data_IF_783795274478
#
_entry.id   IF_783795274478
#
_cell.length_a   1.000
_cell.length_b   1.000
_cell.length_c   1.000
_cell.angle_alpha   90.00
_cell.angle_beta   90.00
_cell.angle_gamma   90.00
#
_symmetry.space_group_name_H-M   'P 1'
#
loop_
_entity.id
_entity.type
_entity.pdbx_description
1 polymer ?
#
# COMPACT_ATOMS: atom_id res chain seq x y z
N UNK A 1 1.57 -19.49 -10.75
CA UNK A 1 1.17 -18.79 -12.34
C UNK A 1 2.38 -18.04 -12.59
N UNK A 2 2.47 -18.61 -14.26
CA UNK A 2 3.78 -17.88 -14.87
C UNK A 2 3.51 -16.51 -14.84
N UNK A 3 5.03 -15.85 -15.12
CA UNK A 3 5.33 -14.93 -15.27
C UNK A 3 4.72 -14.23 -16.77
N UNK A 4 4.48 -14.77 -17.80
CA UNK A 4 3.14 -14.51 -18.35
C UNK A 4 2.69 -13.42 -18.43
N UNK A 5 1.17 -14.37 -17.36
CA UNK A 5 0.19 -13.75 -17.14
C UNK A 5 0.11 -12.57 -16.20
N UNK A 6 1.28 -11.54 -16.10
CA UNK A 6 1.50 -10.27 -14.87
C UNK A 6 1.83 -9.45 -16.55
N UNK A 7 2.45 -9.69 -16.97
CA UNK A 7 2.88 -9.06 -18.39
C UNK A 7 1.94 -8.61 -19.33
N UNK A 8 0.85 -9.57 -19.20
CA UNK A 8 -0.23 -9.03 -20.62
C UNK A 8 -1.41 -8.40 -19.66
N UNK A 9 -1.47 -8.37 -18.55
CA UNK A 9 -2.71 -7.61 -17.59
C UNK A 9 -1.70 -6.23 -17.58
N UNK A 10 -0.32 -6.30 -17.78
CA UNK A 10 0.36 -4.61 -17.79
C UNK A 10 0.36 -4.46 -19.09
N UNK A 11 0.50 -5.28 -20.24
CA UNK A 11 0.46 -4.37 -21.37
C UNK A 11 -1.46 -4.15 -21.90
N UNK A 12 -2.76 -4.41 -21.16
CA UNK A 12 -3.53 -4.28 -21.44
C UNK A 12 -4.10 -3.25 -20.66
N UNK A 13 -3.68 -3.00 -19.49
CA UNK A 13 -3.63 -1.58 -18.44
C UNK A 13 -3.11 -0.27 -19.53
N UNK A 14 -1.95 -0.75 -19.95
CA UNK A 14 -1.29 0.50 -20.66
C UNK A 14 -1.96 1.11 -22.04
N UNK A 15 -2.11 -0.12 -22.76
CA UNK A 15 -2.90 0.44 -23.64
C UNK A 15 -4.17 0.84 -23.31
N UNK A 16 -5.49 0.95 -22.20
CA UNK A 16 -6.05 1.31 -22.17
C UNK A 16 -5.58 2.93 -21.30
N UNK A 17 -4.47 3.04 -20.79
CA UNK A 17 -4.33 4.41 -20.97
C UNK A 17 -3.79 5.41 -21.87
N UNK A 18 -3.34 5.03 -23.12
CA UNK A 18 -2.98 5.33 -24.08
C UNK A 18 -4.15 5.82 -25.16
N UNK A 19 -5.46 4.71 -24.55
CA UNK A 19 -6.76 5.17 -25.63
C UNK A 19 -7.19 6.27 -24.99
N UNK A 20 -7.22 6.44 -23.65
CA UNK A 20 -8.18 7.64 -23.13
C UNK A 20 -7.34 9.16 -23.10
N UNK A 21 -6.33 8.88 -23.05
CA UNK A 21 -5.22 9.75 -23.75
C UNK A 21 -5.38 10.48 -25.00
N UNK A 22 -5.73 9.65 -26.15
CA UNK A 22 -6.15 10.20 -27.61
C UNK A 22 -7.71 10.52 -27.05
N UNK A 23 -8.16 10.49 -26.51
CA UNK A 23 -9.83 10.71 -26.38
C UNK A 23 -9.66 11.88 -26.12
N UNK A 24 -8.69 12.49 -25.13
CA UNK A 24 -8.84 13.73 -24.32
C UNK A 24 -7.80 14.95 -25.29
N UNK A 25 -7.13 14.56 -26.23
CA UNK A 25 -6.72 15.40 -27.18
C UNK A 25 -7.88 15.84 -28.58
N UNK A 26 -9.33 15.20 -28.29
CA UNK A 26 -9.87 15.83 -29.39
C UNK A 26 -10.97 16.71 -28.88
N UNK A 27 -10.92 16.80 -27.20
CA UNK A 27 -11.69 17.49 -26.65
C UNK A 27 -11.10 18.98 -26.59
N UNK A 28 -10.28 19.14 -26.57
CA UNK A 28 -9.30 20.55 -26.27
C UNK A 28 -8.74 21.37 -27.30
N UNK A 29 -9.03 21.36 -28.35
CA UNK A 29 -7.91 21.54 -30.03
C UNK A 29 -8.96 23.27 -29.81
N UNK A 30 -8.02 24.33 -30.59
CA UNK A 30 -8.56 25.72 -30.72
C UNK A 30 -9.29 25.90 -31.82
N UNK A 31 -10.66 26.63 -30.78
CA UNK A 31 -11.68 27.00 -31.89
C UNK A 31 -11.33 27.80 -33.15
N UNK A 32 -11.58 27.89 -34.71
CA UNK A 32 -11.53 28.65 -35.50
C UNK A 32 -11.47 29.75 -35.65
N UNK A 33 -10.46 30.86 -35.81
CA UNK A 33 -10.97 32.04 -36.08
C UNK A 33 -11.36 32.39 -37.87
N UNK A 34 -12.53 32.95 -37.38
CA UNK A 34 -12.97 33.61 -38.92
C UNK A 34 -12.24 34.54 -39.93
N UNK A 35 -12.49 34.33 -41.28
CA UNK A 35 -12.14 35.10 -42.05
C UNK A 35 -11.51 36.42 -42.54
N UNK A 36 -10.15 36.92 -41.91
CA UNK A 36 -9.77 38.24 -43.16
C UNK A 36 -8.37 38.17 -43.73
N UNK A 37 -8.19 37.70 -44.82
CA UNK A 37 -6.83 39.18 -45.30
C UNK A 37 -5.42 38.47 -45.21
N UNK A 38 -5.31 37.98 -46.51
CA UNK A 38 -4.23 37.53 -47.27
C UNK A 38 -3.02 38.70 -47.40
N UNK A 39 -2.35 38.87 -46.35
CA UNK A 39 -0.50 39.50 -46.60
C UNK A 39 0.30 39.21 -45.65
N UNK A 40 0.49 38.24 -45.37
CA UNK A 40 1.66 37.83 -44.35
C UNK A 40 1.93 36.14 -44.02
N UNK A 41 2.42 35.49 -45.26
CA UNK A 41 2.22 34.24 -45.38
C UNK A 41 3.67 33.26 -45.24
N UNK A 42 4.78 34.07 -45.37
CA UNK A 42 5.74 33.52 -44.95
C UNK A 42 6.53 33.40 -43.72
N UNK A 43 6.98 35.02 -42.50
CA UNK A 43 7.23 35.49 -41.61
C UNK A 43 6.20 34.50 -40.54
N UNK A 44 4.85 34.83 -40.41
CA UNK A 44 3.98 33.62 -39.54
C UNK A 44 4.22 31.99 -39.98
N UNK A 45 4.78 31.27 -41.08
CA UNK A 45 4.95 30.04 -41.04
C UNK A 45 6.15 29.75 -40.11
N UNK A 46 6.81 30.25 -40.62
CA UNK A 46 8.07 30.60 -39.90
C UNK A 46 7.95 30.30 -38.63
N UNK A 47 7.48 31.27 -37.84
CA UNK A 47 7.62 31.36 -36.63
C UNK A 47 6.44 30.37 -36.02
N UNK A 48 5.42 29.70 -36.59
CA UNK A 48 4.54 28.68 -36.21
C UNK A 48 5.56 27.01 -36.36
N UNK A 49 6.25 27.13 -37.09
CA UNK A 49 6.80 26.23 -37.27
C UNK A 49 8.16 26.11 -36.29
N UNK A 50 8.83 27.20 -36.23
CA UNK A 50 9.59 27.80 -34.81
C UNK A 50 9.02 27.26 -32.93
N UNK A 51 7.72 27.54 -33.28
CA UNK A 51 7.00 27.72 -32.27
C UNK A 51 6.57 25.85 -32.35
N UNK A 52 6.44 25.30 -32.88
CA UNK A 52 5.86 23.84 -33.29
C UNK A 52 7.38 22.92 -32.77
N UNK A 53 8.77 24.05 -33.18
CA UNK A 53 9.89 22.78 -33.05
C UNK A 53 10.12 23.02 -31.41
N UNK A 54 10.12 23.92 -31.11
CA UNK A 54 10.24 24.59 -29.21
C UNK A 54 9.50 23.89 -28.82
N UNK A 55 8.27 23.26 -29.16
CA UNK A 55 7.16 22.47 -28.16
C UNK A 55 7.52 21.36 -28.31
N UNK A 56 8.11 20.59 -29.38
CA UNK A 56 8.72 19.02 -29.81
C UNK A 56 9.90 18.87 -28.49
N UNK A 57 10.32 20.04 -28.22
CA UNK A 57 11.48 19.91 -27.44
C UNK A 57 10.98 20.13 -25.82
N UNK A 58 9.88 20.25 -25.99
CA UNK A 58 9.92 20.95 -24.54
C UNK A 58 8.72 19.40 -24.12
N UNK A 59 8.16 18.87 -25.33
CA UNK A 59 7.57 17.54 -24.99
C UNK A 59 8.71 16.39 -24.79
N UNK A 60 9.76 16.64 -25.61
CA UNK A 60 10.83 15.08 -25.13
C UNK A 60 11.74 15.37 -23.54
N UNK A 61 11.72 17.10 -23.66
CA UNK A 61 12.26 16.55 -22.00
C UNK A 61 11.50 16.57 -21.22
N UNK A 62 9.72 16.37 -21.43
CA UNK A 62 9.09 16.25 -19.81
C UNK A 62 8.86 14.62 -19.85
N UNK A 63 9.08 14.03 -21.42
CA UNK A 63 9.19 12.78 -21.61
C UNK A 63 10.48 11.43 -20.62
N UNK A 64 11.68 12.46 -20.75
CA UNK A 64 12.88 12.24 -20.50
C UNK A 64 12.72 12.73 -18.86
N UNK A 65 12.35 13.69 -18.14
CA UNK A 65 12.17 13.66 -16.77
C UNK A 65 11.31 12.42 -15.74
N UNK A 66 9.77 12.24 -17.07
CA UNK A 66 8.79 11.25 -16.58
C UNK A 66 10.19 9.70 -16.47
N UNK A 67 10.47 9.51 -17.52
CA UNK A 67 11.91 8.37 -17.26
C UNK A 67 12.50 8.13 -16.44
N UNK A 68 13.16 9.46 -16.09
CA UNK A 68 14.07 9.52 -14.82
C UNK A 68 13.20 9.08 -13.54
N UNK A 69 12.12 9.72 -12.96
CA UNK A 69 11.20 9.76 -12.19
C UNK A 69 10.83 8.05 -11.99
N UNK A 70 10.61 7.96 -13.27
CA UNK A 70 9.95 6.05 -13.63
C UNK A 70 11.29 4.95 -12.70
N UNK A 71 12.55 5.42 -13.12
CA UNK A 71 13.69 5.02 -12.68
C UNK A 71 13.98 5.14 -11.46
N UNK A 72 14.04 6.36 -10.80
CA UNK A 72 14.12 6.52 -9.64
C UNK A 72 13.32 6.06 -8.61
N UNK A 73 12.21 5.95 -8.97
CA UNK A 73 11.03 4.74 -8.12
C UNK A 73 11.39 3.59 -8.32
N UNK A 74 11.82 2.46 -9.75
CA UNK A 74 11.94 1.43 -9.59
C UNK A 74 13.44 1.15 -8.71
N UNK A 75 14.16 2.05 -8.21
CA UNK A 75 15.34 1.65 -7.76
C UNK A 75 14.30 1.85 -6.25
N UNK A 76 13.92 2.87 -5.85
CA UNK A 76 13.07 3.20 -4.24
C UNK A 76 12.33 1.53 -4.36
N UNK A 77 11.73 0.90 -5.03
CA UNK A 77 11.14 -0.11 -5.17
C UNK A 77 11.84 -1.57 -4.97
N UNK A 78 13.40 -1.41 -5.88
CA UNK A 78 14.31 -1.97 -5.48
C UNK A 78 14.66 -2.52 -4.42
N UNK A 79 14.92 -1.13 -3.54
CA UNK A 79 15.50 -1.26 -2.12
C UNK A 79 14.17 -1.87 -1.43
N UNK A 80 12.97 -1.50 -1.66
CA UNK A 80 11.77 -2.63 -0.57
C UNK A 80 11.90 -3.96 -1.27
N UNK A 81 12.39 -3.92 -2.24
CA UNK A 81 11.96 -5.39 -3.14
C UNK A 81 13.35 -6.46 -2.27
N UNK A 82 14.84 -5.85 -1.93
CA UNK A 82 15.37 -6.44 -1.02
C UNK A 82 15.08 -6.72 0.33
N UNK A 83 14.32 -6.17 0.83
CA UNK A 83 13.16 -6.46 2.15
C UNK A 83 12.15 -7.73 1.87
N UNK A 84 11.86 -7.66 0.57
CA UNK A 84 10.53 -8.54 0.32
C UNK A 84 11.40 -9.70 -0.07
N UNK A 85 12.93 -10.14 -0.55
CA UNK A 85 13.89 -11.42 -0.52
C UNK A 85 13.96 -11.72 1.18
N UNK A 86 14.09 -10.74 1.89
CA UNK A 86 14.02 -10.94 3.45
C UNK A 86 13.17 -11.92 3.82
N UNK A 87 11.61 -11.21 3.31
CA UNK A 87 10.21 -11.82 3.73
C UNK A 87 9.88 -12.73 3.34
N UNK A 88 10.53 -13.01 2.25
CA UNK A 88 10.39 -14.56 1.25
C UNK A 88 11.52 -15.86 1.83
N UNK A 89 12.27 -15.04 2.48
CA UNK A 89 13.42 -16.26 3.17
C UNK A 89 12.49 -16.88 4.64
N UNK A 90 11.28 -15.98 4.67
CA UNK A 90 10.78 -16.09 6.61
C UNK A 90 9.44 -17.46 6.06
N UNK A 91 9.24 -17.40 4.84
CA UNK A 91 8.71 -18.94 4.83
C UNK A 91 9.30 -20.04 3.83
N UNK A 92 9.76 -21.41 4.83
CA UNK A 92 11.00 -21.95 4.13
C UNK A 92 9.67 -23.12 3.33
N UNK A 93 9.78 -23.90 2.65
CA UNK A 93 8.50 -25.19 1.96
C UNK A 93 8.63 -26.23 3.20
N UNK A 94 7.16 -27.02 3.04
CA UNK A 94 7.37 -27.41 4.19
C UNK A 94 8.08 -28.71 4.55
N UNK A 95 8.75 -29.05 5.59
CA UNK A 95 9.84 -30.20 5.52
C UNK A 95 9.00 -31.68 5.66
N UNK A 96 9.40 -32.50 5.18
CA UNK A 96 8.56 -33.73 4.72
C UNK A 96 9.59 -34.46 5.91
N UNK A 97 8.85 -35.11 6.57
CA UNK A 97 8.80 -36.39 7.17
C UNK A 97 8.87 -36.57 9.01
N UNK A 98 7.53 -36.50 9.59
CA UNK A 98 7.85 -37.00 11.28
C UNK A 98 7.14 -38.20 11.12
N UNK A 99 7.98 -38.98 12.10
CA UNK A 99 7.31 -40.39 12.17
C UNK A 99 5.83 -40.52 11.90
N UNK A 100 5.75 -41.86 11.30
CA UNK A 100 4.43 -42.62 11.60
C UNK A 100 4.06 -43.64 12.42
N UNK A 101 4.27 -43.28 13.77
CA UNK A 101 4.02 -44.31 15.02
C UNK A 101 3.17 -43.65 16.30
N UNK A 102 2.10 -43.04 16.66
CA UNK A 102 1.33 -42.77 17.06
C UNK A 102 -0.26 -42.72 16.99
N UNK A 103 -0.76 -43.17 16.32
CA UNK A 103 -2.60 -43.57 16.63
C UNK A 103 -2.87 -43.96 18.14
N UNK A 104 -3.06 -43.17 18.38
CA UNK A 104 -4.59 -43.76 19.78
C UNK A 104 -5.44 -42.46 19.73
N UNK A 105 -6.52 -43.13 19.69
CA UNK A 105 -7.83 -42.42 19.89
C UNK A 105 -8.03 -41.20 20.33
N UNK A 106 -8.40 -40.21 19.53
CA UNK A 106 -9.23 -39.40 19.67
C UNK A 106 -10.42 -39.03 18.16
N UNK A 107 -11.42 -39.84 18.35
CA UNK A 107 -12.46 -39.31 17.22
C UNK A 107 -13.15 -38.23 18.13
N UNK A 108 -13.01 -37.03 18.29
CA UNK A 108 -13.45 -35.93 18.87
C UNK A 108 -14.10 -35.50 17.28
N UNK A 109 -15.47 -35.10 17.44
CA UNK A 109 -16.62 -35.04 16.41
C UNK A 109 -16.24 -33.87 16.05
N UNK A 110 -16.36 -33.97 14.85
CA UNK A 110 -15.83 -32.74 13.91
C UNK A 110 -16.77 -31.84 14.00
N UNK A 111 -16.58 -30.24 14.27
CA UNK A 111 -17.62 -29.63 14.93
C UNK A 111 -18.79 -29.03 13.70
N UNK A 112 -20.01 -29.52 14.27
CA UNK A 112 -20.92 -29.53 12.79
C UNK A 112 -21.13 -28.04 12.06
N UNK A 113 -20.52 -27.67 11.60
CA UNK A 113 -20.37 -26.26 10.81
C UNK A 113 -18.81 -25.75 9.97
N UNK A 114 -17.94 -26.94 9.90
CA UNK A 114 -16.87 -26.92 8.98
C UNK A 114 -17.19 -26.72 7.31
N UNK A 115 -16.70 -25.36 7.02
CA UNK A 115 -17.01 -25.07 5.80
C UNK A 115 -15.68 -24.58 5.30
N UNK A 116 -14.81 -25.73 4.36
CA UNK A 116 -13.40 -25.73 3.57
C UNK A 116 -12.77 -25.21 4.46
N UNK A 117 -11.45 -25.73 4.43
CA UNK A 117 -10.27 -25.42 5.09
C UNK A 117 -8.82 -24.62 4.41
N UNK A 118 -9.23 -24.49 3.28
CA UNK A 118 -7.75 -24.20 2.19
C UNK A 118 -7.91 -22.32 2.29
N UNK A 119 -8.63 -21.48 2.94
CA UNK A 119 -8.44 -20.14 3.19
C UNK A 119 -8.65 -20.07 5.08
N UNK A 120 -8.84 -21.28 5.97
CA UNK A 120 -8.28 -21.05 7.42
C UNK A 120 -6.76 -21.05 7.74
N UNK A 121 -5.91 -21.04 6.66
CA UNK A 121 -4.09 -21.16 7.32
C UNK A 121 -4.17 -19.77 6.83
N UNK A 122 -4.49 -19.36 5.74
CA UNK A 122 -4.67 -18.25 5.07
C UNK A 122 -4.98 -16.63 6.33
N UNK A 123 -6.01 -16.98 7.00
CA UNK A 123 -6.53 -16.06 8.10
C UNK A 123 -5.88 -16.33 9.04
N UNK A 124 -5.41 -17.01 9.74
CA UNK A 124 -3.60 -17.40 10.43
C UNK A 124 -3.00 -16.78 10.23
N UNK A 125 -2.57 -17.11 8.94
CA UNK A 125 -1.17 -15.97 8.45
C UNK A 125 -1.80 -14.45 8.74
N UNK A 126 -3.09 -14.08 8.30
CA UNK A 126 -3.40 -12.80 8.14
C UNK A 126 -3.45 -12.28 9.57
N UNK A 127 -3.91 -12.59 10.48
CA UNK A 127 -3.60 -12.70 11.80
C UNK A 127 -2.54 -12.49 12.33
N UNK A 128 -1.69 -13.24 11.85
CA UNK A 128 -0.24 -13.04 12.55
C UNK A 128 0.33 -11.25 11.65
N UNK A 129 -0.10 -11.18 10.74
CA UNK A 129 0.39 -9.93 9.92
C UNK A 129 -0.45 -9.26 10.92
N UNK A 130 -1.30 -8.88 10.77
CA UNK A 130 -2.19 -7.96 11.65
C UNK A 130 -1.32 -7.32 12.96
N UNK A 131 -1.44 -8.59 13.84
CA UNK A 131 0.01 -8.28 15.22
C UNK A 131 1.14 -7.88 14.80
N UNK A 132 1.42 -8.39 13.79
CA UNK A 132 3.05 -7.90 13.33
C UNK A 132 2.68 -6.38 12.85
N UNK A 133 1.62 -5.88 13.02
CA UNK A 133 1.67 -4.26 12.36
C UNK A 133 1.50 -3.27 13.17
N UNK A 134 0.32 -4.31 13.84
CA UNK A 134 0.07 -3.29 15.17
C UNK A 134 1.72 -3.22 16.68
N UNK A 135 2.15 -4.46 16.57
CA UNK A 135 3.89 -4.38 17.01
C UNK A 135 4.52 -3.57 16.74
N UNK A 136 4.39 -3.00 15.19
CA UNK A 136 5.50 -2.25 14.48
C UNK A 136 5.21 -0.34 15.28
N UNK A 137 3.52 -0.64 14.68
CA UNK A 137 3.24 0.61 15.15
C UNK A 137 3.18 0.98 16.79
N UNK A 138 3.30 -0.25 17.39
CA UNK A 138 3.48 0.24 18.91
C UNK A 138 5.12 0.39 19.40
N UNK A 139 6.14 0.34 18.68
CA UNK A 139 7.44 0.61 18.44
C UNK A 139 7.50 1.93 17.88
N UNK A 140 7.01 2.35 16.69
CA UNK A 140 6.43 4.09 16.37
C UNK A 140 6.35 4.71 17.37
N UNK A 141 5.00 4.37 18.00
CA UNK A 141 4.40 5.33 19.12
C UNK A 141 5.47 5.69 20.34
N UNK A 142 6.01 5.07 20.81
CA UNK A 142 6.99 4.87 21.70
C UNK A 142 8.32 5.12 21.51
N UNK A 143 9.01 5.60 20.13
CA UNK A 143 9.67 6.32 19.39
C UNK A 143 9.65 7.82 20.09
N UNK A 144 8.24 8.18 19.35
CA UNK A 144 8.02 9.29 19.75
C UNK A 144 7.68 9.93 20.45
N UNK A 145 7.48 9.03 21.67
CA UNK A 145 7.14 9.11 23.21
C UNK A 145 8.35 9.68 23.75
N UNK A 146 9.73 9.23 22.58
CA UNK A 146 11.25 9.68 24.04
C UNK A 146 11.09 10.83 24.50
N UNK A 147 11.84 11.32 25.19
CA UNK A 147 12.34 12.86 25.65
C UNK A 147 13.14 13.23 24.97
N UNK A 148 13.87 12.69 23.77
CA UNK A 148 15.45 13.11 22.99
C UNK A 148 14.07 13.45 21.44
N UNK A 149 12.97 12.62 21.67
CA UNK A 149 12.15 13.03 20.22
C UNK A 149 10.74 14.05 20.40
N UNK A 150 10.18 13.79 21.15
CA UNK A 150 9.17 14.57 21.89
C UNK A 150 8.41 14.85 20.93
N UNK A 151 7.28 13.96 19.83
CA UNK A 151 6.54 14.33 19.07
C UNK A 151 5.20 13.78 19.59
N UNK A 152 4.78 14.28 20.56
CA UNK A 152 3.47 13.35 21.28
C UNK A 152 2.26 13.29 20.48
N UNK A 153 1.89 13.94 19.10
CA UNK A 153 0.49 13.69 18.37
C UNK A 153 1.23 12.36 17.20
N UNK A 154 2.19 12.35 16.98
CA UNK A 154 2.45 11.23 16.02
C UNK A 154 2.67 9.88 17.12
N UNK A 155 3.06 10.13 18.66
CA UNK A 155 3.30 9.43 19.65
C UNK A 155 1.51 8.57 19.53
N UNK A 156 0.75 9.51 19.39
CA UNK A 156 -0.86 9.04 19.66
C UNK A 156 -1.00 8.55 19.00
N UNK A 157 -0.90 9.03 17.01
CA UNK A 157 -1.46 8.72 16.36
C UNK A 157 -0.95 7.56 15.48
N UNK A 158 0.38 6.52 15.71
CA UNK A 158 0.76 5.24 15.43
C UNK A 158 0.22 4.60 16.99
N UNK A 159 -0.12 4.68 17.92
CA UNK A 159 -0.61 4.13 19.17
C UNK A 159 -2.04 4.14 18.85
N UNK A 160 -3.02 4.87 18.00
CA UNK A 160 -4.17 4.51 17.10
C UNK A 160 -4.07 3.40 16.45
N UNK A 161 -3.06 3.64 15.27
CA UNK A 161 -2.93 2.50 14.56
C UNK A 161 -2.97 1.14 15.29
N UNK A 162 -1.99 1.22 16.28
CA UNK A 162 -1.57 -0.17 16.65
C UNK A 162 -2.56 -0.54 17.61
N UNK A 163 -3.73 0.17 18.05
CA UNK A 163 -5.15 -0.45 18.43
C UNK A 163 -5.82 -0.55 17.68
N UNK A 164 -5.90 0.20 16.64
CA UNK A 164 -6.59 -0.52 15.18
C UNK A 164 -6.56 -1.85 14.50
N UNK A 165 -5.22 -1.94 14.33
CA UNK A 165 -4.75 -3.26 13.95
C UNK A 165 -4.87 -5.07 14.96
N UNK A 166 -4.93 -4.11 16.41
CA UNK A 166 -4.93 -5.45 17.11
C UNK A 166 -6.75 -5.62 16.73
N UNK A 167 -7.54 -4.80 16.74
CA UNK A 167 -9.45 -5.34 16.26
C UNK A 167 -9.25 -5.56 15.16
N UNK A 168 -8.47 -5.26 13.92
CA UNK A 168 -8.32 -6.28 13.01
C UNK A 168 -7.85 -7.51 12.79
N UNK A 169 -7.05 -7.79 13.91
CA UNK A 169 -6.60 -9.17 14.01
C UNK A 169 -7.53 -10.05 14.55
N UNK A 170 -8.19 -9.90 15.83
CA UNK A 170 -9.14 -9.54 16.90
C UNK A 170 -10.53 -10.28 15.79
N UNK A 171 -10.90 -9.43 15.04
CA UNK A 171 -12.36 -9.57 14.24
C UNK A 171 -12.16 -10.88 13.29
N UNK A 172 -11.08 -11.15 12.59
CA UNK A 172 -10.13 -12.47 12.14
C UNK A 172 -10.53 -13.60 12.82
N UNK A 173 -9.47 -13.52 14.31
CA UNK A 173 -9.62 -14.41 14.68
C UNK A 173 -10.98 -15.12 15.53
N UNK A 174 -12.37 -13.87 15.63
CA UNK A 174 -13.73 -14.32 15.94
C UNK A 174 -14.14 -14.54 14.39
N UNK A 175 -14.14 -14.75 12.94
CA UNK A 175 -14.42 -14.59 11.81
C UNK A 175 -13.56 -16.45 11.82
N UNK A 176 -12.88 -16.55 12.03
CA UNK A 176 -12.01 -18.15 11.87
C UNK A 176 -13.13 -19.18 13.12
N UNK A 177 -13.59 -18.32 14.13
CA UNK A 177 -14.15 -19.56 15.06
C UNK A 177 -15.48 -19.76 14.71
N UNK A 178 -16.17 -18.36 14.27
CA UNK A 178 -17.66 -18.23 13.64
C UNK A 178 -17.87 -19.54 12.52
N UNK A 179 -17.12 -19.29 11.84
CA UNK A 179 -16.89 -20.34 10.72
C UNK A 179 -16.22 -22.15 11.33
N UNK A 180 -15.95 -22.02 12.43
CA UNK A 180 -15.55 -23.81 12.95
C UNK A 180 -13.95 -24.17 12.78
N UNK A 181 -13.47 -23.26 12.08
CA UNK A 181 -11.93 -22.79 11.96
C UNK A 181 -10.96 -22.99 13.21
N UNK A 182 -9.47 -23.46 13.15
CA UNK A 182 -8.57 -23.65 14.26
C UNK A 182 -8.18 -22.29 14.01
N UNK A 183 -8.10 -21.47 15.23
CA UNK A 183 -6.56 -20.39 15.49
C UNK A 183 -5.32 -21.33 15.88
N UNK A 184 -4.10 -20.66 14.95
CA UNK A 184 -3.24 -21.62 15.44
C UNK A 184 -2.22 -20.06 15.26
N UNK A 185 -2.10 -19.62 16.74
CA UNK A 185 -0.97 -18.40 16.62
C UNK A 185 0.38 -19.23 16.71
N UNK A 186 1.09 -17.97 15.94
CA UNK A 186 2.41 -18.10 15.30
C UNK A 186 3.63 -16.82 16.43
N UNK A 187 4.31 -16.64 16.45
CA UNK A 187 5.88 -15.88 17.06
C UNK A 187 5.27 -14.58 15.94
N UNK A 188 4.85 -13.19 17.09
CA UNK A 188 5.09 -12.22 16.31
C UNK A 188 6.17 -11.69 16.66
N UNK A 189 6.85 -11.57 15.09
CA UNK A 189 8.71 -11.24 14.31
C UNK A 189 8.46 -9.53 15.16
N UNK A 190 9.77 -8.94 16.04
CA UNK A 190 9.85 -8.15 16.25
C UNK A 190 9.84 -7.30 15.12
N UNK A 191 9.54 -6.27 15.19
CA UNK A 191 9.90 -4.71 13.97
C UNK A 191 11.41 -4.93 13.59
N UNK A 192 11.81 -4.63 12.11
CA UNK A 192 12.99 -4.86 11.46
C UNK A 192 13.94 -3.46 12.47
N UNK A 193 13.32 -2.51 12.91
CA UNK A 193 14.38 -1.08 13.21
C UNK A 193 13.53 -1.00 15.13
N UNK A 194 14.65 -0.66 16.04
CA UNK A 194 14.04 0.30 17.03
C UNK A 194 14.63 1.39 16.54
N UNK A 195 14.63 2.26 16.17
CA UNK A 195 14.86 3.68 15.92
C UNK A 195 14.11 3.90 14.27
N UNK A 196 13.12 5.10 14.58
CA UNK A 196 12.90 5.22 13.38
C UNK A 196 13.04 6.89 13.04
N UNK A 197 14.30 7.04 13.01
CA UNK A 197 15.15 8.45 12.56
C UNK A 197 14.40 9.44 12.82
N UNK A 198 13.12 9.52 11.66
CA UNK A 198 12.45 10.91 11.35
C UNK A 198 10.39 10.82 11.54
N UNK A 199 10.11 11.35 11.46
CA UNK A 199 8.61 11.83 11.27
C UNK A 199 8.11 11.43 10.15
N UNK A 200 8.50 12.00 9.02
CA UNK A 200 8.84 11.38 7.75
C UNK A 200 8.96 9.87 7.45
N UNK A 201 10.59 9.28 7.99
CA UNK A 201 10.68 7.87 7.88
C UNK A 201 10.02 7.40 8.60
N UNK A 202 9.54 7.57 9.28
CA UNK A 202 8.17 6.46 9.93
C UNK A 202 7.12 6.54 9.12
N UNK A 203 6.28 7.64 8.73
CA UNK A 203 5.82 7.57 8.03
C UNK A 203 5.54 6.83 6.75
N UNK A 204 7.02 6.85 5.85
CA UNK A 204 6.68 6.12 4.79
C UNK A 204 6.96 4.64 5.34
N UNK A 205 7.65 3.98 6.14
CA UNK A 205 7.82 2.84 6.95
C UNK A 205 6.18 2.40 6.79
N UNK A 206 5.23 2.78 7.48
CA UNK A 206 4.05 3.05 7.91
C UNK A 206 3.09 2.84 6.48
N UNK A 207 3.02 3.31 5.67
CA UNK A 207 2.69 3.65 4.14
C UNK A 207 2.98 2.32 3.52
N UNK A 208 4.39 1.92 3.51
CA UNK A 208 5.03 0.17 2.77
C UNK A 208 4.11 -0.40 4.02
N UNK A 209 4.16 -0.67 5.22
CA UNK A 209 3.48 -1.89 6.25
C UNK A 209 2.09 -1.78 5.41
N UNK A 210 1.42 -1.04 5.44
CA UNK A 210 0.01 -0.70 4.61
C UNK A 210 -0.23 -1.17 3.40
N UNK A 211 0.40 -0.74 2.39
CA UNK A 211 0.92 -1.43 0.97
C UNK A 211 1.02 -2.83 1.48
N UNK A 212 2.02 -3.48 2.18
CA UNK A 212 2.20 -4.63 2.39
C UNK A 212 0.40 -5.60 2.83
N UNK A 213 0.16 -5.47 3.77
CA UNK A 213 -1.08 -5.50 4.65
C UNK A 213 -2.10 -5.83 3.59
N UNK A 214 -2.13 -4.68 2.39
CA UNK A 214 -3.83 -4.58 1.87
C UNK A 214 -3.09 -5.74 0.44
N UNK A 215 -1.89 -5.54 -0.08
CA UNK A 215 -1.73 -6.73 -0.77
C UNK A 215 -2.35 -8.34 -0.20
N UNK A 216 -1.56 -8.92 0.96
CA UNK A 216 -1.83 -9.80 1.76
C UNK A 216 -3.19 -10.15 1.77
N UNK A 217 -4.29 -9.09 1.78
CA UNK A 217 -5.61 -8.90 1.82
C UNK A 217 -5.92 -9.46 0.71
N UNK A 218 -5.46 -8.64 -0.20
CA UNK A 218 -6.16 -9.00 -1.68
C UNK A 218 -5.99 -10.48 -1.74
N UNK A 219 -4.65 -10.86 -1.72
CA UNK A 219 -4.23 -12.55 -2.30
C UNK A 219 -5.30 -13.12 -1.15
N UNK A 220 -5.75 -13.05 -0.35
CA UNK A 220 -6.58 -13.78 0.71
C UNK A 220 -8.15 -13.57 0.11
N UNK A 221 -8.34 -12.48 -0.38
CA UNK A 221 -9.38 -12.21 -0.93
C UNK A 221 -9.80 -13.12 -2.43
N UNK A 222 -8.60 -13.07 -3.18
CA UNK A 222 -8.19 -14.02 -4.49
C UNK A 222 -8.43 -15.30 -4.16
N UNK A 223 -7.94 -15.99 -3.19
CA UNK A 223 -7.49 -17.07 -2.66
C UNK A 223 -9.37 -17.68 -2.33
N UNK A 224 -10.20 -16.72 -1.47
CA UNK A 224 -11.73 -16.99 -1.30
C UNK A 224 -12.43 -16.76 -2.27
N UNK A 225 -12.24 -16.26 -3.16
CA UNK A 225 -12.95 -16.08 -4.71
C UNK A 225 -12.59 -17.37 -5.63
N UNK A 226 -11.89 -17.84 -5.88
CA UNK A 226 -11.04 -18.86 -6.21
C UNK A 226 -11.80 -20.07 -5.56
N UNK A 227 -12.25 -19.96 -4.40
CA UNK A 227 -12.59 -21.53 -3.44
C UNK A 227 -14.47 -20.72 -3.21
N UNK A 228 -14.68 -20.08 -4.18
CA UNK A 228 -15.89 -19.66 -3.95
C UNK A 228 -16.52 -19.38 -2.71
N UNK A 229 -16.23 -18.81 -1.96
CA UNK A 229 -16.13 -18.13 -0.49
C UNK A 229 -16.89 -16.82 -0.25
N UNK A 230 -18.04 -17.10 -0.97
CA UNK A 230 -18.69 -15.01 -1.03
C UNK A 230 -19.25 -14.55 -0.01
N UNK A 231 -19.10 -15.09 1.57
CA UNK A 231 -19.15 -14.94 2.53
C UNK A 231 -17.82 -13.78 3.25
N UNK A 232 -16.92 -14.55 2.66
CA UNK A 232 -15.17 -14.66 3.07
C UNK A 232 -15.02 -13.04 2.04
N UNK A 233 -15.51 -13.21 0.94
CA UNK A 233 -15.09 -12.10 0.47
C UNK A 233 -15.97 -10.66 0.60
N UNK A 234 -17.09 -10.92 1.33
CA UNK A 234 -17.90 -9.63 1.34
C UNK A 234 -17.28 -9.25 3.18
N UNK A 235 -16.98 -10.08 3.71
CA UNK A 235 -16.28 -9.56 4.91
C UNK A 235 -14.65 -8.75 4.84
N UNK A 236 -14.36 -9.32 3.79
CA UNK A 236 -12.82 -8.63 3.33
C UNK A 236 -13.18 -7.53 2.56
N UNK A 237 -14.76 -7.30 1.94
CA UNK A 237 -14.45 -6.23 0.85
C UNK A 237 -14.99 -5.01 2.40
N UNK A 238 -16.33 -5.44 3.31
CA UNK A 238 -16.58 -4.70 4.02
C UNK A 238 -15.94 -3.94 5.35
N UNK A 239 -14.79 -5.10 5.81
CA UNK A 239 -14.11 -4.52 7.43
C UNK A 239 -12.92 -4.04 6.84
N UNK A 240 -11.94 -4.62 5.62
CA UNK A 240 -10.53 -4.52 5.49
C UNK A 240 -10.43 -3.96 4.26
N UNK A 241 -10.77 -3.84 3.03
CA UNK A 241 -10.38 -3.22 1.56
C UNK A 241 -10.63 -1.96 1.85
N UNK A 242 -11.84 -1.53 2.12
CA UNK A 242 -12.20 0.10 2.13
C UNK A 242 -11.47 0.78 2.82
N UNK A 243 -11.10 0.08 4.42
CA UNK A 243 -10.10 0.57 5.35
C UNK A 243 -8.71 1.12 4.70
N UNK A 244 -8.33 0.13 4.14
CA UNK A 244 -6.44 -0.01 3.74
C UNK A 244 -6.66 0.95 2.62
N UNK A 245 -7.84 0.95 2.34
CA UNK A 245 -7.59 2.16 0.63
C UNK A 245 -7.93 3.39 1.66
N UNK A 246 -8.56 3.65 2.79
CA UNK A 246 -8.90 5.45 3.42
C UNK A 246 -7.04 5.50 3.80
N UNK A 247 -6.50 3.90 4.64
CA UNK A 247 -5.18 4.66 5.48
C UNK A 247 -3.82 4.94 4.39
N UNK A 248 -4.09 3.99 3.00
CA UNK A 248 -2.83 4.29 2.07
C UNK A 248 -3.15 5.60 1.75
N UNK A 249 -3.99 6.40 1.56
CA UNK A 249 -4.78 7.51 1.45
C UNK A 249 -4.07 8.53 2.11
N UNK A 250 -4.57 8.35 3.35
CA UNK A 250 -4.19 9.25 4.66
C UNK A 250 -2.36 9.18 5.10
N UNK A 251 -2.34 8.09 5.04
CA UNK A 251 -0.42 8.31 5.09
C UNK A 251 0.24 8.79 3.84
N UNK A 252 -0.12 8.21 2.20
CA UNK A 252 0.15 8.98 1.59
C UNK A 252 0.16 10.85 1.53
N UNK A 253 -0.89 11.24 1.91
CA UNK A 253 -1.26 12.23 2.11
C UNK A 253 0.08 13.13 3.28
N UNK A 254 -0.30 12.29 4.28
CA UNK A 254 1.23 12.66 5.34
C UNK A 254 2.55 13.14 4.57
N UNK A 255 3.00 11.54 3.96
CA UNK A 255 4.66 11.78 3.25
C UNK A 255 4.41 12.80 2.36
N UNK A 256 3.54 12.84 1.61
CA UNK A 256 3.64 14.56 0.88
C UNK A 256 3.83 15.74 1.44
N UNK A 257 2.41 16.09 2.66
CA UNK A 257 2.76 16.87 3.52
C UNK A 257 4.11 17.44 3.92
N UNK A 258 5.19 16.29 4.48
CA UNK A 258 5.79 16.58 5.24
C UNK A 258 7.06 16.57 4.35
N UNK A 259 7.17 15.97 3.00
CA UNK A 259 8.43 16.11 1.97
C UNK A 259 7.92 17.44 1.51
N UNK A 260 6.97 18.44 1.08
CA UNK A 260 6.45 19.96 1.13
C UNK A 260 6.97 20.84 2.08
N UNK A 261 6.63 20.21 3.34
CA UNK A 261 7.40 21.38 4.17
C UNK A 261 8.92 21.01 4.65
N UNK A 262 9.40 19.91 4.05
CA UNK A 262 11.23 20.26 3.69
C UNK A 262 11.55 19.13 5.35
N UNK A 263 10.81 18.26 6.09
CA UNK A 263 11.23 17.50 6.48
C UNK A 263 11.87 16.13 5.49
N UNK A 264 13.28 15.97 6.73
CA UNK A 264 13.60 15.89 7.85
C UNK A 264 14.58 17.04 8.47
N UNK A 265 14.95 17.87 7.08
CA UNK A 265 16.24 18.55 7.09
C UNK A 265 15.94 19.96 7.20
N UNK A 266 14.34 20.40 7.78
CA UNK A 266 13.44 21.17 8.13
C UNK A 266 12.80 20.76 10.00
N UNK A 267 13.71 20.84 11.05
CA UNK A 267 13.05 20.24 12.05
C UNK A 267 12.10 21.48 12.35
N UNK A 268 11.61 22.69 11.81
CA UNK A 268 10.13 22.73 12.53
C UNK A 268 9.01 22.54 11.68
N UNK A 269 9.59 21.79 10.21
CA UNK A 269 8.24 20.71 9.68
C UNK A 269 7.95 19.64 10.61
N UNK A 270 8.25 18.92 10.96
CA UNK A 270 7.22 18.27 11.66
C UNK A 270 7.23 18.62 12.74
N UNK A 271 7.54 19.46 13.61
CA UNK A 271 7.28 20.44 14.86
C UNK A 271 5.56 20.50 14.78
N UNK A 272 5.71 21.26 13.52
CA UNK A 272 4.34 22.05 13.13
C UNK A 272 3.21 21.08 12.58
N UNK A 273 3.54 19.93 11.70
CA UNK A 273 3.14 18.98 11.02
C UNK A 273 2.32 18.03 12.68
N UNK A 274 3.47 17.74 13.37
CA UNK A 274 2.38 17.35 14.76
C UNK A 274 1.48 17.81 15.03
N UNK A 275 1.61 19.27 15.33
CA UNK A 275 0.32 20.30 15.77
C UNK A 275 -0.40 20.44 15.14
N UNK A 276 -0.80 20.78 14.02
CA UNK A 276 -1.19 21.51 13.03
C UNK A 276 -2.08 20.35 12.25
N UNK A 277 -1.35 19.10 12.33
CA UNK A 277 -1.85 17.81 10.99
C UNK A 277 -2.66 16.95 11.82
N UNK A 278 -1.65 16.43 12.90
CA UNK A 278 -2.31 15.02 13.98
C UNK A 278 -2.83 15.64 14.95
N UNK A 279 -2.70 16.85 15.21
CA UNK A 279 -3.15 17.08 16.65
C UNK A 279 -4.88 17.51 16.33
N UNK A 280 -4.83 18.38 15.15
CA UNK A 280 -6.69 18.40 14.85
C UNK A 280 -7.11 17.32 14.69
N UNK A 281 -6.86 16.28 13.90
CA UNK A 281 -7.47 14.83 13.81
C UNK A 281 -7.78 14.29 15.34
N UNK A 282 -7.19 14.45 16.31
CA UNK A 282 -7.59 14.68 18.02
C UNK A 282 -8.85 15.14 18.60
N UNK A 283 -9.45 16.01 18.02
CA UNK A 283 -10.35 17.46 18.18
C UNK A 283 -11.32 16.66 17.41
N UNK A 284 -11.47 15.79 16.82
CA UNK A 284 -12.69 15.31 16.05
C UNK A 284 -13.38 13.98 16.79
N UNK A 285 -12.67 13.49 17.27
CA UNK A 285 -13.27 12.20 17.79
C UNK A 285 -13.56 12.24 19.55
#
# INVERSE_FOLDING_TARGET
MSSLGLRQIWELCLEGSRAWRSQVKYISGPRAPHHTDRLGSTCTRIKKEKEEEEWEEEEEEEEEEEEQEEEEEEEKWAVGRRGLEQLRSVFPSPVPGGDPARRDADEAAEPAGRQDLPSEAAINRQINLELYASYVYLSMAYYFSRDDVALNNFARYFLRLSREETQHAETLMRLQNQRGGRICLQDIKKPDRDDWQSGLNAMECALLLEKNVNQSLLELHSLASAKGDPHLCDVLETHYLNDQVKSIKELGDHVHTLITMGAPDCGLAEYLFDKHTLGNENNQN
#
